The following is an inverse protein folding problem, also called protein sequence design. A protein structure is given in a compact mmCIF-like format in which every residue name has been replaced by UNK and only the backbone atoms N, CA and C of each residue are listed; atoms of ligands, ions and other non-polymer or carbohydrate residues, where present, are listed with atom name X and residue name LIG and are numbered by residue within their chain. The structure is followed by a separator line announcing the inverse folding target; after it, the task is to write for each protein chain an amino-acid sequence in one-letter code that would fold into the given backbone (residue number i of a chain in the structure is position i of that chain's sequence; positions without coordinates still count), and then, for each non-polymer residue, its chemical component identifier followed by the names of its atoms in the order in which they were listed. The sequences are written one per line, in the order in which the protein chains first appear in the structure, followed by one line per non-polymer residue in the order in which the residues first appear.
data_IF_774690472931
#
_entry.id   IF_774690472931
#
_cell.length_a   1.000
_cell.length_b   1.000
_cell.length_c   1.000
_cell.angle_alpha   90.00
_cell.angle_beta   90.00
_cell.angle_gamma   90.00
#
_symmetry.space_group_name_H-M   'P 1'
#
loop_
_entity.id
_entity.type
_entity.pdbx_description
1 polymer ?
#
# COMPACT_ATOMS: atom_id res chain seq x y z
N UNK A 1 -11.33 -8.02 42.75
CA UNK A 1 -9.93 -7.56 42.51
C UNK A 1 -9.55 -8.50 41.05
N UNK A 2 -9.71 -9.96 41.05
CA UNK A 2 -10.06 -10.09 39.52
C UNK A 2 -10.53 -10.30 38.09
N UNK A 3 -11.64 -10.40 39.07
CA UNK A 3 -12.89 -9.72 37.71
C UNK A 3 -12.56 -8.24 36.84
N UNK A 4 -12.06 -7.07 37.85
CA UNK A 4 -11.71 -6.20 37.27
C UNK A 4 -10.45 -6.27 36.63
N UNK A 5 -9.25 -7.22 37.10
CA UNK A 5 -8.21 -7.15 36.49
C UNK A 5 -8.64 -8.06 34.89
N UNK A 6 -8.97 -8.86 34.92
CA UNK A 6 -9.70 -9.25 33.96
C UNK A 6 -10.34 -8.03 32.66
N UNK A 7 -11.31 -7.73 33.30
CA UNK A 7 -12.33 -6.70 32.16
C UNK A 7 -10.77 -5.51 31.87
N UNK A 8 -9.82 -5.16 32.56
CA UNK A 8 -8.69 -4.23 32.08
C UNK A 8 -7.81 -5.22 30.91
N UNK A 9 -7.70 -6.04 31.29
CA UNK A 9 -6.63 -6.97 30.54
C UNK A 9 -7.94 -7.20 28.97
N UNK A 10 -9.25 -7.57 28.98
CA UNK A 10 -9.70 -8.00 27.96
C UNK A 10 -9.82 -6.41 27.06
N UNK A 11 -10.22 -5.25 27.71
CA UNK A 11 -10.07 -4.19 27.22
C UNK A 11 -9.12 -3.58 26.13
N UNK A 12 -7.60 -3.49 27.15
CA UNK A 12 -6.25 -3.99 26.76
C UNK A 12 -5.86 -4.91 25.12
N UNK A 13 -6.80 -6.06 25.50
CA UNK A 13 -6.26 -6.60 23.97
C UNK A 13 -7.05 -6.08 22.93
N UNK A 14 -7.96 -5.74 23.30
CA UNK A 14 -9.33 -5.15 22.06
C UNK A 14 -8.73 -3.93 21.86
N UNK A 15 -7.64 -2.90 22.44
CA UNK A 15 -6.82 -1.78 21.76
C UNK A 15 -5.98 -2.29 20.99
N UNK A 16 -5.35 -3.40 20.95
CA UNK A 16 -4.18 -3.92 20.42
C UNK A 16 -4.30 -4.15 19.09
N UNK A 17 -5.23 -4.61 18.65
CA UNK A 17 -6.46 -5.34 16.80
C UNK A 17 -6.75 -4.02 16.51
N UNK A 18 -7.26 -2.62 16.80
CA UNK A 18 -6.95 -1.33 16.35
C UNK A 18 -5.89 -1.25 15.69
N UNK A 19 -5.33 -0.96 16.25
CA UNK A 19 -3.84 -0.26 15.24
C UNK A 19 -3.10 -2.00 14.55
N UNK A 20 -3.22 -2.80 14.58
CA UNK A 20 -3.48 -3.53 13.26
C UNK A 20 -3.83 -3.57 12.43
N UNK A 21 -4.67 -2.40 11.54
CA UNK A 21 -5.06 -2.24 10.58
C UNK A 21 -4.11 -1.80 9.56
N UNK A 22 -3.87 -2.39 8.16
CA UNK A 22 -2.63 -2.06 7.36
C UNK A 22 -3.42 -0.69 6.56
N UNK A 23 -2.62 0.06 6.79
CA UNK A 23 -3.27 1.43 5.70
C UNK A 23 -2.66 1.16 4.50
N UNK A 24 -3.84 0.73 3.39
CA UNK A 24 -3.40 0.32 2.07
C UNK A 24 -3.44 -0.77 1.60
N UNK A 25 -3.11 -0.94 0.44
CA UNK A 25 -2.42 -2.65 -0.22
C UNK A 25 -1.45 -2.22 -0.51
N UNK A 26 -0.43 -3.49 -0.66
CA UNK A 26 0.73 -3.71 -1.26
C UNK A 26 0.67 -3.87 -2.49
N UNK A 27 1.42 -3.48 -3.90
CA UNK A 27 1.69 -3.16 -5.05
C UNK A 27 3.07 -3.12 -5.35
N UNK A 28 3.12 -4.26 -6.58
CA UNK A 28 4.66 -4.76 -7.27
C UNK A 28 4.36 -4.31 -8.38
N UNK A 29 5.10 -4.04 -9.48
CA UNK A 29 5.04 -3.68 -10.61
C UNK A 29 6.36 -3.71 -11.19
N UNK A 30 6.88 -4.55 -12.19
CA UNK A 30 8.09 -4.10 -13.44
C UNK A 30 8.00 -3.28 -14.30
N UNK A 31 8.47 -2.27 -14.54
CA UNK A 31 8.54 -0.82 -15.38
C UNK A 31 9.94 -1.56 -16.26
N UNK A 32 9.24 -1.40 -17.64
CA UNK A 32 9.93 -1.73 -18.44
C UNK A 32 9.82 -1.06 -20.16
N UNK A 33 10.93 -0.88 -20.43
CA UNK A 33 10.86 0.18 -21.88
C UNK A 33 10.05 -0.67 -23.09
N UNK A 34 9.32 -0.37 -24.34
CA UNK A 34 8.84 -0.88 -25.02
C UNK A 34 9.30 -1.85 -25.94
N UNK A 35 10.81 -1.88 -25.46
CA UNK A 35 11.73 -2.73 -25.93
C UNK A 35 11.88 -3.83 -25.06
N UNK A 36 11.22 -4.05 -23.92
CA UNK A 36 11.41 -5.46 -22.88
C UNK A 36 12.85 -5.03 -22.17
N UNK A 37 13.39 -4.30 -22.29
CA UNK A 37 14.40 -3.71 -21.59
C UNK A 37 14.25 -3.01 -20.03
N UNK A 38 14.10 -3.33 -19.08
CA UNK A 38 14.01 -3.63 -17.85
C UNK A 38 14.91 -1.86 -17.45
N UNK A 39 14.19 -1.06 -16.74
CA UNK A 39 14.43 -0.13 -15.79
C UNK A 39 15.29 -0.07 -14.71
N UNK A 40 16.27 -0.37 -14.34
CA UNK A 40 16.97 -0.80 -13.31
C UNK A 40 17.08 0.48 -12.63
N UNK A 41 17.20 0.80 -11.26
CA UNK A 41 17.57 1.76 -10.37
C UNK A 41 17.57 2.75 -10.57
N UNK A 42 16.20 2.90 -11.17
CA UNK A 42 15.76 4.58 -12.37
C UNK A 42 14.35 5.09 -11.28
N UNK A 43 14.68 5.99 -10.81
CA UNK A 43 13.65 6.60 -10.05
C UNK A 43 12.27 7.33 -11.37
N UNK A 44 11.57 6.92 -10.46
CA UNK A 44 9.79 6.73 -11.24
C UNK A 44 8.66 7.49 -10.37
N UNK A 45 7.92 8.33 -11.07
CA UNK A 45 6.82 9.12 -10.70
C UNK A 45 5.92 8.21 -10.90
N UNK A 46 5.04 7.77 -9.84
CA UNK A 46 3.41 7.27 -10.54
C UNK A 46 2.57 7.40 -10.11
N UNK A 47 1.21 7.54 -10.56
CA UNK A 47 -0.12 7.81 -10.58
C UNK A 47 -1.02 6.72 -10.25
N UNK A 48 -1.73 6.34 -9.21
CA UNK A 48 -2.58 5.51 -9.07
C UNK A 48 -3.75 6.01 -8.65
N UNK A 49 -4.91 5.78 -9.75
CA UNK A 49 -6.26 6.01 -9.55
C UNK A 49 -7.10 4.77 -9.39
N UNK A 50 -8.49 4.89 -8.37
CA UNK A 50 -9.20 3.94 -8.40
C UNK A 50 -10.41 4.25 -8.92
N UNK A 51 -10.47 4.01 -10.51
CA UNK A 51 -11.96 4.37 -11.04
C UNK A 51 -12.82 3.81 -10.97
N UNK A 52 -14.22 3.76 -11.48
CA UNK A 52 -15.43 2.71 -11.74
C UNK A 52 -15.38 2.12 -12.42
N UNK A 53 -16.20 1.23 -12.76
CA UNK A 53 -15.83 -0.04 -13.92
C UNK A 53 -15.81 0.68 -15.51
N UNK A 54 -16.84 1.85 -15.42
CA UNK A 54 -16.57 2.36 -16.49
C UNK A 54 -15.81 3.38 -16.97
N UNK A 55 -14.86 3.88 -15.96
CA UNK A 55 -13.80 4.36 -16.29
C UNK A 55 -14.09 5.37 -16.02
N UNK A 56 -15.20 6.51 -15.96
CA UNK A 56 -15.93 8.00 -15.66
C UNK A 56 -15.23 8.66 -14.52
N UNK A 57 -15.51 7.90 -13.48
CA UNK A 57 -15.42 8.95 -12.03
C UNK A 57 -13.77 8.01 -11.41
N UNK A 58 -13.39 9.09 -11.06
CA UNK A 58 -11.99 8.80 -10.10
C UNK A 58 -12.27 9.03 -8.47
N UNK A 59 -12.22 7.84 -7.73
CA UNK A 59 -12.63 8.14 -6.49
C UNK A 59 -11.39 8.02 -5.96
N UNK A 60 -10.25 8.02 -6.01
CA UNK A 60 -9.17 8.18 -5.22
C UNK A 60 -8.25 8.39 -6.62
N UNK A 61 -7.19 8.99 -6.39
CA UNK A 61 -6.02 9.09 -6.56
C UNK A 61 -4.99 9.78 -6.00
N UNK A 62 -3.54 9.03 -5.89
CA UNK A 62 -2.55 9.09 -5.47
C UNK A 62 -1.03 9.41 -6.37
N UNK A 63 -0.07 10.16 -5.61
CA UNK A 63 0.97 9.95 -6.58
C UNK A 63 2.44 9.40 -5.85
N UNK A 64 2.96 8.56 -5.76
CA UNK A 64 3.94 7.97 -5.49
C UNK A 64 5.40 8.12 -5.93
N UNK A 65 6.72 8.69 -5.42
CA UNK A 65 7.73 8.94 -6.05
C UNK A 65 8.83 7.38 -5.48
N UNK A 66 8.99 6.14 -6.36
CA UNK A 66 9.52 5.62 -5.70
C UNK A 66 10.71 5.00 -6.83
N UNK A 67 12.35 4.28 -6.59
CA UNK A 67 13.18 3.93 -7.21
C UNK A 67 13.10 2.48 -7.68
N UNK A 68 13.11 2.14 -8.86
CA UNK A 68 13.25 0.24 -9.52
C UNK A 68 14.21 -0.06 -8.72
N UNK A 69 14.53 -1.19 -8.35
CA UNK A 69 15.30 -1.98 -7.88
C UNK A 69 16.32 -2.59 -9.32
N UNK A 70 17.34 -3.66 -9.05
CA UNK A 70 17.93 -4.03 -10.30
C UNK A 70 16.93 -4.66 -11.19
N UNK A 71 15.92 -5.32 -10.84
CA UNK A 71 14.95 -6.03 -11.68
C UNK A 71 14.15 -5.35 -12.35
N UNK A 72 14.31 -3.63 -12.06
CA UNK A 72 13.51 -3.10 -12.94
C UNK A 72 12.00 -2.97 -12.03
N UNK A 73 11.86 -3.36 -10.62
CA UNK A 73 10.75 -3.74 -9.76
C UNK A 73 10.32 -2.18 -9.13
N UNK A 74 9.02 -1.92 -8.96
CA UNK A 74 9.05 -1.28 -7.66
C UNK A 74 8.00 -1.77 -7.25
N UNK A 75 7.73 -1.37 -5.26
CA UNK A 75 7.58 -1.44 -4.45
C UNK A 75 6.20 -0.58 -3.51
N UNK A 76 5.44 -0.53 -3.83
CA UNK A 76 4.27 0.12 -3.18
C UNK A 76 3.57 0.07 -2.18
N UNK A 77 2.91 0.83 -1.48
CA UNK A 77 2.21 0.49 -0.55
C UNK A 77 0.82 1.83 -0.44
N UNK A 78 -0.35 1.52 -1.45
CA UNK A 78 -0.93 2.31 -2.10
C UNK A 78 -2.31 2.54 -0.86
N UNK A 79 -2.55 3.83 -0.33
CA UNK A 79 -3.19 4.16 0.59
C UNK A 79 -3.24 5.15 1.21
#
# INVERSE_FOLDING_TARGET
MKRILLSILLYLALFVTAIAQQQGFNYQAAIQKQDGTTLQNQEVNLRISLIDQSGNTVYYSETQNSTTNNLGIVNLIVG
#
